data_IF_138305483115
#
_entry.id   IF_138305483115
#
_cell.length_a   1.000
_cell.length_b   1.000
_cell.length_c   1.000
_cell.angle_alpha   90.00
_cell.angle_beta   90.00
_cell.angle_gamma   90.00
#
_symmetry.space_group_name_H-M   'P 1'
#
loop_
_entity.id
_entity.type
_entity.pdbx_description
1 polymer ?
#
# COMPACT_ATOMS: atom_id res chain seq x y z
N UNK A 1 10.18 25.72 27.88
CA UNK A 1 9.95 25.89 26.60
C UNK A 1 10.51 24.68 25.79
N UNK A 2 11.15 23.68 26.53
CA UNK A 2 11.61 22.47 25.88
C UNK A 2 10.28 21.48 24.67
N UNK A 3 8.80 21.57 25.53
CA UNK A 3 8.05 20.74 25.24
C UNK A 3 7.50 20.95 23.62
N UNK A 4 7.63 22.94 22.86
CA UNK A 4 7.01 22.57 22.14
C UNK A 4 7.80 22.43 20.64
N UNK A 5 8.87 22.03 20.83
CA UNK A 5 9.78 21.80 19.95
C UNK A 5 9.96 20.19 19.00
N UNK A 6 9.86 19.55 20.12
CA UNK A 6 9.19 17.50 20.31
C UNK A 6 8.32 17.52 20.20
N UNK A 7 7.24 18.28 20.09
CA UNK A 7 5.82 17.91 19.58
C UNK A 7 5.79 18.84 18.34
N UNK A 8 5.78 19.68 17.95
CA UNK A 8 6.26 20.28 16.31
C UNK A 8 7.28 19.23 15.32
N UNK A 9 7.81 18.53 15.64
CA UNK A 9 9.14 17.88 15.24
C UNK A 9 8.24 16.44 15.12
N UNK A 10 7.13 15.89 15.72
CA UNK A 10 6.67 14.84 15.65
C UNK A 10 5.01 14.71 14.52
N UNK A 11 5.02 16.42 14.48
CA UNK A 11 3.68 16.69 14.19
C UNK A 11 4.05 16.42 12.56
N UNK A 12 5.30 17.16 12.42
CA UNK A 12 5.91 17.17 11.07
C UNK A 12 6.62 15.56 10.44
N UNK A 13 6.89 15.49 11.27
CA UNK A 13 7.37 13.91 10.73
C UNK A 13 6.03 13.15 10.26
N UNK A 14 5.22 12.91 11.29
CA UNK A 14 3.62 12.12 10.60
C UNK A 14 3.18 12.44 9.42
N UNK A 15 3.25 13.74 9.18
CA UNK A 15 2.61 14.66 8.38
C UNK A 15 4.06 13.78 7.22
N UNK A 16 4.76 14.46 7.08
CA UNK A 16 6.41 14.42 5.99
C UNK A 16 5.91 12.42 5.50
N UNK A 17 5.78 11.88 6.78
CA UNK A 17 5.46 9.70 6.63
C UNK A 17 5.20 10.00 5.59
N UNK A 18 3.25 10.49 6.01
CA UNK A 18 2.10 10.37 5.15
C UNK A 18 1.94 10.72 4.04
N UNK A 19 3.06 12.08 3.92
CA UNK A 19 2.46 12.48 2.14
C UNK A 19 3.90 11.46 1.34
N UNK A 20 4.88 11.31 2.03
CA UNK A 20 6.03 10.59 1.55
C UNK A 20 5.17 8.91 1.59
N UNK A 21 4.65 8.42 1.88
CA UNK A 21 3.77 7.23 1.72
C UNK A 21 2.31 7.39 0.69
N UNK A 22 2.03 8.44 1.10
CA UNK A 22 0.81 8.31 -0.06
C UNK A 22 0.93 8.64 -1.39
N UNK A 23 2.18 9.79 -1.31
CA UNK A 23 2.61 9.45 -2.69
C UNK A 23 3.62 8.20 -3.24
N UNK A 24 3.89 7.86 -2.39
CA UNK A 24 4.54 6.36 -2.77
C UNK A 24 3.45 5.26 -3.61
N UNK A 25 2.58 5.42 -2.90
CA UNK A 25 1.19 3.92 -3.24
C UNK A 25 0.66 4.93 -4.05
N UNK A 26 0.74 5.91 -4.78
CA UNK A 26 -0.30 6.40 -5.98
C UNK A 26 1.08 6.38 -7.03
N UNK A 27 2.22 6.20 -7.00
CA UNK A 27 3.12 5.86 -8.23
C UNK A 27 3.50 4.67 -8.20
N UNK A 28 2.81 3.87 -7.19
CA UNK A 28 3.30 2.39 -7.52
C UNK A 28 1.54 2.03 -8.15
N UNK A 29 0.41 2.60 -7.76
CA UNK A 29 -0.66 2.20 -8.19
C UNK A 29 -0.70 2.40 -9.53
N UNK A 30 -0.05 3.57 -10.45
CA UNK A 30 -0.14 4.27 -12.01
C UNK A 30 1.09 3.07 -11.92
N UNK A 31 1.97 2.70 -12.22
CA UNK A 31 3.08 1.81 -12.72
C UNK A 31 2.79 0.43 -12.41
N UNK A 32 1.69 -0.03 -11.39
CA UNK A 32 1.37 -1.30 -11.73
C UNK A 32 -0.52 -0.90 -12.59
N UNK A 33 -0.68 -0.30 -12.62
CA UNK A 33 -1.54 0.04 -13.92
C UNK A 33 -1.08 -0.30 -15.31
N UNK A 34 0.14 0.80 -15.66
CA UNK A 34 0.81 0.63 -17.30
C UNK A 34 1.07 -0.64 -17.31
N UNK A 35 1.54 -1.23 -15.85
CA UNK A 35 2.29 -2.67 -16.30
C UNK A 35 1.20 -3.35 -16.52
N UNK A 36 0.37 -3.79 -16.01
CA UNK A 36 -0.92 -4.44 -16.47
C UNK A 36 -1.56 -4.28 -18.25
N UNK A 37 -1.91 -2.59 -18.35
CA UNK A 37 -2.16 -2.24 -19.24
C UNK A 37 -1.07 -2.73 -20.72
N UNK A 38 -0.24 -2.35 -20.35
CA UNK A 38 1.35 -3.37 -21.19
C UNK A 38 1.24 -4.51 -21.86
N UNK A 39 0.94 -5.47 -20.67
CA UNK A 39 0.58 -6.56 -20.56
C UNK A 39 -0.44 -7.67 -21.21
N UNK A 40 -1.30 -6.56 -21.14
CA UNK A 40 -2.52 -6.70 -22.25
C UNK A 40 -2.21 -6.52 -23.56
N UNK A 41 -1.80 -5.27 -23.96
CA UNK A 41 -1.01 -5.38 -25.36
C UNK A 41 -0.55 -6.07 -26.18
N UNK A 42 0.26 -7.06 -25.48
CA UNK A 42 0.59 -8.35 -25.86
C UNK A 42 0.62 -9.53 -26.03
N UNK A 43 -1.04 -9.60 -25.85
CA UNK A 43 -1.89 -10.69 -26.74
C UNK A 43 -1.60 -12.03 -25.93
N UNK A 44 -1.11 -12.65 -25.07
CA UNK A 44 -0.92 -13.88 -24.61
C UNK A 44 -1.60 -14.51 -23.03
N UNK A 45 -2.08 -13.80 -22.45
CA UNK A 45 -3.00 -13.64 -21.27
C UNK A 45 -4.49 -13.93 -21.42
N UNK A 46 -5.06 -14.65 -20.95
CA UNK A 46 -6.85 -15.15 -20.11
C UNK A 46 -6.96 -13.94 -19.80
N UNK A 47 -7.99 -12.81 -20.39
CA UNK A 47 -8.67 -11.73 -19.48
C UNK A 47 -9.09 -12.00 -18.09
N UNK A 48 -9.40 -13.65 -17.57
CA UNK A 48 -9.60 -13.47 -16.34
C UNK A 48 -8.71 -13.55 -15.49
N UNK A 49 -7.49 -14.13 -15.63
CA UNK A 49 -6.57 -14.50 -14.69
C UNK A 49 -5.82 -12.89 -14.96
N UNK A 50 -5.82 -12.15 -16.01
CA UNK A 50 -5.78 -10.13 -15.76
C UNK A 50 -6.48 -9.75 -14.82
N UNK A 51 -8.20 -9.78 -14.94
CA UNK A 51 -8.82 -9.06 -14.17
C UNK A 51 -8.52 -9.49 -12.45
N UNK A 52 -8.65 -10.88 -12.52
CA UNK A 52 -7.96 -11.37 -11.08
C UNK A 52 -6.78 -10.26 -10.11
N UNK A 53 -5.87 -10.90 -11.29
CA UNK A 53 -4.35 -9.64 -10.79
C UNK A 53 -4.80 -8.56 -10.77
N UNK A 54 -5.38 -7.43 -11.37
CA UNK A 54 -5.79 -6.22 -11.45
C UNK A 54 -6.35 -5.81 -10.27
N UNK A 55 -7.03 -6.66 -10.01
CA UNK A 55 -8.27 -6.54 -8.78
C UNK A 55 -7.92 -6.56 -7.14
N UNK A 56 -6.75 -7.69 -7.38
CA UNK A 56 -5.85 -8.12 -5.80
C UNK A 56 -4.91 -6.97 -5.93
N UNK A 57 -4.01 -6.73 -6.93
CA UNK A 57 -3.26 -5.56 -7.00
C UNK A 57 -3.74 -4.22 -6.58
N UNK A 58 -4.56 -3.65 -6.95
CA UNK A 58 -5.30 -2.65 -6.89
C UNK A 58 -6.06 -2.49 -5.37
N UNK A 59 -6.63 -3.51 -4.82
CA UNK A 59 -7.20 -4.02 -3.47
C UNK A 59 -5.96 -3.79 -2.42
N UNK A 60 -5.04 -4.58 -2.88
CA UNK A 60 -3.99 -4.83 -1.99
C UNK A 60 -3.25 -3.20 -2.00
N UNK A 61 -3.22 -2.13 -2.52
CA UNK A 61 -2.72 -0.95 -2.86
C UNK A 61 -3.22 -0.09 -1.70
N UNK A 62 -4.99 -0.41 -2.08
CA UNK A 62 -5.67 0.63 -1.32
C UNK A 62 -5.49 0.28 0.01
N UNK A 63 -5.64 -1.12 0.40
CA UNK A 63 -5.36 -1.55 1.76
C UNK A 63 -3.46 -0.79 2.35
N UNK A 64 -2.84 -1.17 1.70
CA UNK A 64 -0.97 -0.42 1.55
C UNK A 64 -1.21 0.58 1.80
N UNK A 65 -2.11 1.59 1.20
CA UNK A 65 -2.15 3.30 1.42
C UNK A 65 -2.72 3.60 2.25
N UNK A 66 -3.83 3.23 2.67
CA UNK A 66 -4.69 3.03 3.72
C UNK A 66 -3.97 3.01 5.30
N UNK A 67 -3.06 2.31 5.07
CA UNK A 67 -2.15 1.66 5.91
C UNK A 67 -1.47 2.92 6.82
N UNK A 68 -1.15 3.99 5.98
CA UNK A 68 -0.40 5.28 5.83
C UNK A 68 -1.22 6.18 7.21
N UNK A 69 -2.63 6.19 7.40
CA UNK A 69 -3.44 6.78 8.09
C UNK A 69 -2.95 6.92 9.25
N UNK A 70 -3.26 4.86 9.79
CA UNK A 70 -2.81 4.73 11.30
C UNK A 70 -1.21 4.83 11.93
N UNK A 71 -0.35 4.82 10.60
CA UNK A 71 0.98 4.74 10.71
C UNK A 71 1.54 6.41 11.11
N UNK A 72 0.65 7.40 10.14
CA UNK A 72 0.73 9.13 10.48
C UNK A 72 -0.06 9.03 12.49
N UNK A 73 -0.90 8.83 12.51
CA UNK A 73 -1.94 9.19 13.41
C UNK A 73 -1.08 8.37 15.26
N UNK A 74 -0.19 7.35 14.79
CA UNK A 74 0.69 6.52 15.51
C UNK A 74 1.71 7.74 16.32
N UNK A 75 2.43 8.69 15.67
CA UNK A 75 3.21 9.60 16.12
C UNK A 75 2.74 10.69 16.84
N UNK A 76 1.13 11.12 16.93
CA UNK A 76 0.39 12.09 18.00
C UNK A 76 -0.41 11.23 19.17
N UNK A 77 -0.51 10.23 19.47
CA UNK A 77 -1.40 9.55 20.09
C UNK A 77 -0.51 8.51 20.40
N UNK A 78 0.02 8.67 21.58
CA UNK A 78 1.12 7.91 22.71
C UNK A 78 0.25 6.72 23.32
N UNK A 79 -1.11 7.26 23.91
CA UNK A 79 -2.07 6.04 24.78
C UNK A 79 -2.29 5.23 23.49
N UNK A 80 -2.69 5.08 22.32
CA UNK A 80 -3.32 4.25 21.88
C UNK A 80 -1.65 3.84 20.59
N UNK A 81 -0.54 4.42 20.47
CA UNK A 81 0.74 3.88 19.76
C UNK A 81 1.08 2.46 19.40
N UNK A 82 0.73 1.42 20.30
CA UNK A 82 0.65 0.30 19.98
C UNK A 82 -0.63 -0.19 19.43
N UNK A 83 -1.44 0.14 19.12
CA UNK A 83 -2.88 -0.75 18.50
C UNK A 83 -2.88 0.18 17.33
N UNK A 84 -2.51 1.37 17.26
CA UNK A 84 -2.39 1.88 15.92
C UNK A 84 -1.52 1.84 14.95
N UNK A 85 -0.38 0.93 15.62
CA UNK A 85 0.86 0.69 15.24
C UNK A 85 0.63 -1.26 14.57
N UNK A 86 0.08 -1.56 15.37
CA UNK A 86 -1.64 -3.39 14.81
C UNK A 86 -1.91 -3.25 13.91
N UNK A 87 -2.69 -2.02 13.87
CA UNK A 87 -3.41 -1.47 12.91
C UNK A 87 -3.16 -1.27 11.58
N UNK A 88 -1.90 -0.61 11.58
CA UNK A 88 -0.86 -0.49 10.73
C UNK A 88 -0.49 -1.69 9.93
N UNK A 89 0.39 -2.40 10.78
CA UNK A 89 0.62 -3.83 10.56
C UNK A 89 -0.47 -4.70 9.82
N UNK A 90 -1.50 -4.93 10.08
CA UNK A 90 -2.60 -5.52 9.53
C UNK A 90 -2.50 -5.30 8.37
N UNK A 91 -3.12 -3.51 8.10
CA UNK A 91 -3.65 -3.00 7.01
C UNK A 91 -1.92 -3.43 5.58
N UNK A 92 -0.78 -2.97 6.00
CA UNK A 92 0.26 -3.54 5.13
C UNK A 92 0.17 -4.71 5.14
N UNK A 93 0.28 -5.86 5.83
CA UNK A 93 0.29 -7.27 5.97
C UNK A 93 -1.17 -7.67 4.97
N UNK A 94 -1.82 -7.37 5.31
CA UNK A 94 -3.13 -7.66 4.10
C UNK A 94 -3.09 -7.67 2.88
N UNK A 95 -2.38 -5.77 2.31
CA UNK A 95 -2.20 -5.35 1.20
C UNK A 95 -1.33 -5.57 0.72
N UNK A 96 0.00 -6.63 1.23
CA UNK A 96 1.02 -6.94 0.70
C UNK A 96 0.86 -8.33 0.42
N UNK A 97 0.05 -8.93 0.73
CA UNK A 97 -0.37 -10.11 0.66
C UNK A 97 -1.64 -10.49 -0.40
N UNK A 98 -2.31 -9.40 -0.68
CA UNK A 98 -2.79 -9.58 -1.96
C UNK A 98 -2.23 -9.14 -3.03
N UNK A 99 -1.29 -8.40 -3.03
CA UNK A 99 -0.30 -7.91 -3.92
C UNK A 99 0.38 -9.48 -4.27
N UNK A 100 0.89 -9.89 -4.02
CA UNK A 100 1.94 -11.31 -3.74
C UNK A 100 0.99 -12.25 -4.15
N UNK A 101 -0.76 -12.72 -3.59
CA UNK A 101 -1.21 -13.03 -4.30
C UNK A 101 -1.81 -13.13 -5.63
N UNK A 102 -2.22 -12.13 -5.99
CA UNK A 102 -2.58 -11.98 -7.50
C UNK A 102 -1.59 -11.95 -8.41
N UNK A 103 -0.01 -11.40 -8.32
CA UNK A 103 1.55 -11.88 -9.34
C UNK A 103 1.24 -13.58 -8.87
N UNK A 104 1.29 -13.97 -7.98
CA UNK A 104 1.30 -15.48 -8.23
C UNK A 104 0.76 -16.17 -8.68
N UNK A 105 -0.71 -15.87 -8.80
CA UNK A 105 -1.95 -16.68 -9.20
C UNK A 105 -1.79 -16.54 -10.66
N UNK A 106 -1.11 -15.00 -11.38
CA UNK A 106 -0.97 -14.55 -12.89
C UNK A 106 0.19 -15.26 -13.49
N UNK A 107 1.42 -15.33 -12.65
CA UNK A 107 2.47 -16.20 -12.94
C UNK A 107 2.22 -17.62 -13.04
N UNK A 108 1.55 -18.22 -12.06
CA UNK A 108 1.12 -19.56 -12.41
C UNK A 108 0.33 -19.77 -13.22
N UNK A 109 -0.30 -19.34 -14.26
CA UNK A 109 -1.54 -19.79 -14.90
C UNK A 109 -0.18 -18.95 -16.48
N UNK A 110 0.80 -18.75 -16.38
CA UNK A 110 1.79 -18.21 -17.49
C UNK A 110 2.91 -19.56 -17.86
N UNK A 111 3.25 -20.48 -16.34
CA UNK A 111 3.64 -21.61 -16.58
C UNK A 111 3.19 -22.49 -16.95
N UNK A 112 2.57 -22.49 -16.42
CA UNK A 112 0.90 -24.14 -16.80
C UNK A 112 1.15 -24.29 -17.38
#
# INVERSE_FOLDING_TARGET
MKTNTANALRIAGGLLLTAVWGGGATVVATLSLMGTLMANDAGNAPESSQTTMVVLVLGGQILAGAAGIPLGAACFWRARRKLLLFVFACLLGAGLLMQVAGVYAFASQITG
#
